data_IF_518975720991
#
_entry.id   IF_518975720991
#
_cell.length_a   1.000
_cell.length_b   1.000
_cell.length_c   1.000
_cell.angle_alpha   90.00
_cell.angle_beta   90.00
_cell.angle_gamma   90.00
#
_symmetry.space_group_name_H-M   'P 1'
#
loop_
_entity.id
_entity.type
_entity.pdbx_description
1 polymer ?
#
# COMPACT_ATOMS: atom_id res chain seq x y z
N UNK A 1 -20.86 -0.05 15.78
CA UNK A 1 -20.05 -1.26 15.41
C UNK A 1 -19.24 -1.89 16.28
N UNK A 2 -20.12 -2.92 16.76
CA UNK A 2 -19.40 -4.06 17.84
C UNK A 2 -18.12 -3.96 16.67
N UNK A 3 -16.92 -4.06 16.52
CA UNK A 3 -15.65 -5.02 16.27
C UNK A 3 -15.85 -6.15 16.81
N UNK A 4 -15.29 -7.37 15.60
CA UNK A 4 -15.54 -8.72 15.82
C UNK A 4 -14.48 -8.80 16.97
N UNK A 5 -14.32 -9.84 17.99
CA UNK A 5 -13.59 -9.45 19.01
C UNK A 5 -12.23 -10.36 17.69
N UNK A 6 -12.50 -11.53 16.86
CA UNK A 6 -11.16 -11.92 16.02
C UNK A 6 -10.85 -11.33 15.25
N UNK A 7 -11.05 -10.11 14.94
CA UNK A 7 -10.63 -9.28 13.80
C UNK A 7 -9.72 -8.28 14.89
N UNK A 8 -9.80 -8.01 16.20
CA UNK A 8 -9.05 -7.07 16.82
C UNK A 8 -7.81 -8.37 17.20
N UNK A 9 -7.95 -9.36 17.54
CA UNK A 9 -6.99 -10.24 18.23
C UNK A 9 -5.88 -10.52 16.44
N UNK A 10 -6.25 -11.01 15.56
CA UNK A 10 -5.81 -10.85 14.89
C UNK A 10 -5.07 -9.27 14.35
N UNK A 11 -5.77 -8.11 14.50
CA UNK A 11 -4.83 -6.98 14.64
C UNK A 11 -3.67 -7.31 15.28
N UNK A 12 -3.69 -7.61 16.84
CA UNK A 12 -2.70 -7.41 17.58
C UNK A 12 -2.31 -8.78 17.24
N UNK A 13 -2.01 -9.81 17.35
CA UNK A 13 -1.08 -10.66 17.30
C UNK A 13 0.01 -10.04 15.87
N UNK A 14 -0.74 -9.69 14.55
CA UNK A 14 0.24 -9.17 13.78
C UNK A 14 0.95 -8.24 14.02
N UNK A 15 2.20 -8.38 13.30
CA UNK A 15 2.81 -9.46 12.60
C UNK A 15 3.91 -10.42 13.48
N UNK A 16 3.79 -10.45 14.77
CA UNK A 16 4.56 -10.93 15.72
C UNK A 16 4.21 -12.26 15.92
N UNK A 17 3.16 -12.67 15.57
CA UNK A 17 2.54 -14.02 16.38
C UNK A 17 1.69 -14.49 14.96
N UNK A 18 2.08 -15.07 14.31
CA UNK A 18 0.96 -15.09 12.53
C UNK A 18 0.57 -16.90 13.25
N UNK A 19 0.92 -17.37 13.29
CA UNK A 19 -0.14 -18.46 13.62
C UNK A 19 -1.62 -17.68 14.24
N UNK A 20 -1.87 -17.69 15.79
CA UNK A 20 -2.43 -17.24 15.97
C UNK A 20 -3.64 -16.37 15.20
N UNK A 21 -2.53 -15.19 14.51
CA UNK A 21 -2.99 -13.70 13.88
C UNK A 21 -3.81 -14.82 12.59
N UNK A 22 -3.68 -15.47 11.79
CA UNK A 22 -4.23 -16.45 11.14
C UNK A 22 -5.41 -16.98 11.53
N UNK A 23 -5.15 -17.75 12.45
CA UNK A 23 -6.40 -18.51 13.18
C UNK A 23 -7.60 -17.21 13.08
N UNK A 24 -7.46 -16.40 13.96
CA UNK A 24 -8.09 -15.31 14.55
C UNK A 24 -8.68 -14.30 13.19
N UNK A 25 -8.10 -14.65 12.65
CA UNK A 25 -8.40 -13.57 10.89
C UNK A 25 -9.30 -14.58 9.95
N UNK A 26 -8.87 -15.70 10.00
CA UNK A 26 -9.53 -16.44 10.01
C UNK A 26 -11.09 -16.80 10.33
N UNK A 27 -11.52 -17.10 11.51
CA UNK A 27 -12.81 -17.00 12.39
C UNK A 27 -13.36 -15.31 12.17
N UNK A 28 -12.55 -14.08 11.80
CA UNK A 28 -13.19 -12.98 11.58
C UNK A 28 -13.63 -13.19 9.76
N UNK A 29 -13.00 -13.51 9.21
CA UNK A 29 -14.05 -13.73 7.51
C UNK A 29 -14.36 -14.66 7.59
N UNK A 30 -14.88 -15.97 8.53
CA UNK A 30 -16.09 -16.13 8.46
C UNK A 30 -17.28 -15.85 9.28
N UNK A 31 -17.21 -14.82 9.63
CA UNK A 31 -18.11 -14.49 10.61
C UNK A 31 -18.40 -13.11 9.77
N UNK A 32 -17.88 -12.68 9.00
CA UNK A 32 -17.99 -11.45 8.19
C UNK A 32 -17.10 -11.02 7.04
N UNK A 33 -17.22 -11.76 6.23
CA UNK A 33 -16.44 -11.87 4.84
C UNK A 33 -15.95 -11.26 3.97
N UNK A 34 -17.23 -9.86 3.73
CA UNK A 34 -16.80 -8.94 3.14
C UNK A 34 -16.39 -7.82 4.12
N UNK A 35 -15.83 -7.89 4.90
CA UNK A 35 -14.87 -6.99 6.16
C UNK A 35 -13.59 -6.65 5.37
N UNK A 36 -14.10 -5.36 4.75
CA UNK A 36 -12.62 -4.33 4.66
C UNK A 36 -11.01 -4.67 4.92
N UNK A 37 -11.47 -4.42 6.71
CA UNK A 37 -9.86 -4.22 7.48
C UNK A 37 -9.32 -6.05 7.42
N UNK A 38 -10.03 -7.13 7.77
CA UNK A 38 -10.11 -8.43 7.63
C UNK A 38 -9.37 -8.78 6.22
N UNK A 39 -9.94 -8.58 5.23
CA UNK A 39 -9.76 -8.42 3.68
C UNK A 39 -8.24 -8.28 3.42
N UNK A 40 -7.83 -6.26 3.77
CA UNK A 40 -6.76 -6.11 3.52
C UNK A 40 -6.02 -6.45 4.79
N UNK A 41 -6.10 -6.80 5.87
CA UNK A 41 -5.55 -7.90 6.22
C UNK A 41 -4.65 -9.16 5.76
N UNK A 42 -5.86 -9.86 5.33
CA UNK A 42 -5.54 -10.91 4.46
C UNK A 42 -4.45 -10.66 3.42
N UNK A 43 -4.82 -9.88 2.74
CA UNK A 43 -4.04 -9.17 1.73
C UNK A 43 -2.35 -8.59 1.94
N UNK A 44 -2.50 -8.10 3.28
CA UNK A 44 -1.34 -7.97 3.86
C UNK A 44 -0.52 -9.30 4.24
N UNK A 45 -0.58 -10.45 4.59
CA UNK A 45 -0.46 -11.23 5.06
C UNK A 45 0.36 -12.31 3.89
N UNK A 46 -0.19 -12.38 2.81
CA UNK A 46 0.24 -13.08 1.51
C UNK A 46 1.25 -11.54 0.38
N UNK A 47 1.17 -10.35 0.73
CA UNK A 47 1.98 -9.64 0.37
C UNK A 47 3.66 -9.70 1.36
N UNK A 48 3.12 -9.28 2.17
CA UNK A 48 4.57 -9.35 2.99
C UNK A 48 5.02 -10.56 3.82
N UNK A 49 4.38 -11.43 4.05
CA UNK A 49 4.89 -12.86 4.93
C UNK A 49 5.00 -14.08 3.98
N UNK A 50 3.65 -14.08 2.75
CA UNK A 50 3.80 -16.00 1.59
C UNK A 50 4.36 -15.42 0.55
N UNK A 51 4.57 -13.83 0.35
CA UNK A 51 4.88 -13.37 -1.28
C UNK A 51 3.65 -14.05 -1.91
N UNK A 52 2.65 -14.02 -2.04
CA UNK A 52 1.99 -14.86 -2.88
C UNK A 52 1.34 -12.93 -3.41
N UNK A 53 2.10 -12.22 -3.98
CA UNK A 53 1.38 -11.38 -4.76
C UNK A 53 -0.07 -11.30 -5.43
N UNK A 54 -0.07 -12.63 -6.83
CA UNK A 54 -1.37 -12.61 -7.11
C UNK A 54 -1.96 -12.70 -6.01
N UNK A 55 -2.75 -13.47 -5.21
CA UNK A 55 -3.47 -13.72 -4.14
C UNK A 55 -3.86 -12.43 -3.01
N UNK A 56 -3.02 -12.17 -2.93
CA UNK A 56 -2.39 -10.24 -2.08
C UNK A 56 -3.60 -9.46 -2.84
N UNK A 57 -3.19 -9.24 -4.41
CA UNK A 57 -3.84 -8.49 -5.14
C UNK A 57 -5.27 -8.65 -5.14
N UNK A 58 -5.94 -10.17 -5.27
CA UNK A 58 -7.17 -10.67 -5.16
C UNK A 58 -8.13 -10.08 -3.38
N UNK A 59 -7.61 -10.41 -2.70
CA UNK A 59 -7.48 -9.82 -1.31
C UNK A 59 -7.80 -8.11 -1.21
N UNK A 60 -6.51 -7.49 -2.18
CA UNK A 60 -7.17 -5.98 -1.96
C UNK A 60 -8.04 -5.68 -2.70
N UNK A 61 -8.18 -6.14 -3.45
CA UNK A 61 -9.19 -5.62 -4.99
C UNK A 61 -11.08 -5.73 -4.07
N UNK A 62 -10.47 -7.03 -3.57
CA UNK A 62 -12.27 -7.39 -2.78
C UNK A 62 -11.95 -6.38 -1.25
N UNK A 63 -11.13 -5.84 -0.40
CA UNK A 63 -11.12 -5.29 0.56
C UNK A 63 -11.51 -3.52 -0.02
N UNK A 64 -11.04 -3.27 -1.12
CA UNK A 64 -11.87 -1.88 -1.99
C UNK A 64 -12.99 -2.41 -2.63
N UNK A 65 -14.06 -2.93 -2.72
CA UNK A 65 -15.10 -3.71 -3.28
C UNK A 65 -16.09 -3.28 -2.06
N UNK A 66 -15.57 -4.27 -1.06
CA UNK A 66 -16.13 -3.84 0.13
C UNK A 66 -15.79 -2.09 1.12
N UNK A 67 -15.25 -1.94 0.73
CA UNK A 67 -15.49 -0.63 1.05
C UNK A 67 -14.34 0.54 0.63
N UNK A 68 -14.77 1.15 -0.30
CA UNK A 68 -13.51 2.51 -1.00
C UNK A 68 -12.95 3.19 0.04
N UNK A 69 -13.29 3.15 1.43
CA UNK A 69 -13.26 4.50 1.80
C UNK A 69 -12.21 3.82 3.38
N UNK A 70 -12.10 2.59 3.39
CA UNK A 70 -10.62 2.38 3.94
C UNK A 70 -9.11 2.17 3.57
N UNK A 71 -8.57 3.66 3.57
CA UNK A 71 -7.34 4.24 2.93
C UNK A 71 -6.61 3.29 2.88
N UNK A 72 -6.34 2.49 4.27
CA UNK A 72 -5.01 1.83 4.33
C UNK A 72 -4.62 0.66 3.36
N UNK A 73 -6.02 0.40 2.73
CA UNK A 73 -5.74 -0.81 1.25
C UNK A 73 -5.25 0.05 0.11
N UNK A 74 -5.62 1.28 -0.02
CA UNK A 74 -4.25 1.65 -1.08
C UNK A 74 -2.95 1.38 -1.09
N UNK A 75 -2.01 1.67 0.32
CA UNK A 75 -1.02 1.95 0.56
C UNK A 75 -0.65 0.20 0.50
N UNK A 76 -1.04 -0.40 0.62
CA UNK A 76 -0.34 -1.89 0.56
C UNK A 76 -0.65 -2.60 -0.94
N UNK A 77 -2.29 -2.19 -1.54
CA UNK A 77 -2.03 -2.57 -2.99
C UNK A 77 -1.31 -1.92 -4.05
N UNK A 78 -0.69 -0.41 -4.06
CA UNK A 78 0.27 -0.10 -4.23
C UNK A 78 1.70 -0.24 -4.48
N UNK A 79 1.84 -0.62 -2.91
CA UNK A 79 3.20 -1.59 -3.31
C UNK A 79 3.27 -2.74 -3.44
N UNK A 80 1.99 -3.79 -3.98
CA UNK A 80 1.95 -5.23 -4.29
C UNK A 80 1.94 -4.56 -5.80
N UNK A 81 1.34 -3.83 -6.46
CA UNK A 81 0.87 -3.42 -7.85
C UNK A 81 2.80 -2.90 -8.25
N UNK A 82 3.35 -2.49 -7.55
CA UNK A 82 4.80 -1.89 -7.67
C UNK A 82 5.63 -3.42 -7.86
N UNK A 83 5.53 -3.76 -7.15
CA UNK A 83 6.34 -4.86 -7.11
C UNK A 83 6.22 -6.11 -8.12
N UNK A 84 5.33 -6.00 -8.62
CA UNK A 84 4.81 -7.00 -9.58
C UNK A 84 4.77 -6.52 -10.91
N UNK A 85 5.18 -5.21 -10.94
CA UNK A 85 5.45 -4.37 -12.04
C UNK A 85 4.17 -4.09 -13.05
N UNK A 86 2.87 -4.36 -12.23
CA UNK A 86 1.56 -3.93 -12.88
C UNK A 86 1.16 -2.71 -12.82
N UNK A 87 2.08 -1.65 -13.86
CA UNK A 87 2.23 -0.35 -13.96
C UNK A 87 0.74 0.60 -14.23
N UNK A 88 0.28 -0.36 -15.58
CA UNK A 88 -0.98 0.42 -15.73
C UNK A 88 -2.22 0.36 -14.92
N UNK A 89 -2.21 -0.97 -13.93
CA UNK A 89 -3.15 -0.77 -12.73
C UNK A 89 -3.03 0.14 -11.95
N UNK A 90 -1.92 -0.08 -11.40
CA UNK A 90 -0.96 1.28 -10.00
C UNK A 90 -1.44 2.43 -10.43
N UNK A 91 -1.52 3.05 -12.20
CA UNK A 91 -1.88 4.43 -12.69
C UNK A 91 -3.26 4.37 -12.22
N UNK A 92 -3.92 3.74 -12.55
CA UNK A 92 -5.75 3.45 -12.52
C UNK A 92 -5.62 3.70 -11.06
N UNK A 93 -4.93 2.96 -10.20
CA UNK A 93 -5.53 2.76 -8.36
C UNK A 93 -4.72 4.27 -7.82
N UNK A 94 -3.53 5.00 -8.41
CA UNK A 94 -3.53 6.11 -8.49
C UNK A 94 -4.41 7.04 -8.41
N UNK A 95 -5.27 7.16 -9.30
CA UNK A 95 -5.78 8.04 -10.37
C UNK A 95 -7.07 8.43 -9.43
N UNK A 96 -7.37 7.04 -8.98
CA UNK A 96 -8.56 7.12 -8.45
C UNK A 96 -8.82 7.23 -6.78
N UNK A 97 -7.35 6.94 -6.12
CA UNK A 97 -7.63 7.22 -5.13
C UNK A 97 -7.17 8.91 -4.54
N UNK A 98 -6.56 9.49 -5.43
CA UNK A 98 -6.16 10.82 -5.72
C UNK A 98 -8.11 11.60 -5.36
N UNK A 99 -9.15 11.36 -5.71
CA UNK A 99 -10.06 11.03 -5.25
C UNK A 99 -11.04 11.48 -3.98
N UNK A 100 -10.08 10.26 -3.15
CA UNK A 100 -10.75 9.68 -2.11
C UNK A 100 -10.32 10.81 -1.07
N UNK A 101 -11.35 11.02 -0.10
CA UNK A 101 -11.66 11.96 1.46
C UNK A 101 -10.69 11.51 2.22
N UNK A 102 -9.32 12.41 3.00
CA UNK A 102 -8.58 11.70 3.56
C UNK A 102 -7.47 11.11 3.03
N UNK A 103 -7.35 10.74 1.73
CA UNK A 103 -5.92 9.79 1.35
C UNK A 103 -4.58 10.68 1.94
N UNK A 104 -3.84 10.18 1.82
CA UNK A 104 -2.53 10.80 1.82
C UNK A 104 -2.01 11.11 0.86
N UNK A 105 -2.25 12.35 0.24
CA UNK A 105 -1.35 12.45 -0.85
C UNK A 105 0.20 13.05 -1.61
N UNK A 106 0.97 13.32 -0.30
CA UNK A 106 2.24 12.63 -0.24
C UNK A 106 2.61 11.51 -0.42
N UNK A 107 2.10 10.51 0.30
CA UNK A 107 1.90 9.27 0.28
C UNK A 107 1.74 8.78 -1.47
N UNK A 108 0.72 9.06 -2.39
CA UNK A 108 0.52 8.97 -3.78
C UNK A 108 1.66 9.29 -4.39
N UNK A 109 2.36 10.67 -3.81
CA UNK A 109 3.30 11.26 -5.04
C UNK A 109 4.44 10.10 -5.15
N UNK A 110 4.47 9.57 -3.54
CA UNK A 110 6.05 9.05 -3.44
C UNK A 110 5.86 7.33 -4.39
N UNK A 111 4.84 6.99 -4.58
CA UNK A 111 4.00 5.91 -5.37
C UNK A 111 4.56 6.07 -6.78
N UNK A 112 4.06 7.04 -7.36
CA UNK A 112 3.54 8.11 -8.23
C UNK A 112 6.06 7.99 -8.84
N UNK A 113 6.42 8.51 -7.85
CA UNK A 113 7.67 8.91 -8.74
C UNK A 113 8.54 7.17 -8.62
N UNK A 114 8.14 6.46 -7.64
CA UNK A 114 8.49 5.06 -7.49
C UNK A 114 8.42 4.25 -8.87
N UNK A 115 7.15 4.28 -9.02
CA UNK A 115 6.65 3.88 -10.61
C UNK A 115 7.17 4.01 -11.70
N UNK A 116 7.41 6.29 -11.89
CA UNK A 116 8.20 6.53 -13.01
C UNK A 116 10.18 6.09 -12.40
N UNK A 117 10.61 6.01 -11.76
CA UNK A 117 11.67 4.74 -11.43
C UNK A 117 12.17 3.90 -11.93
N UNK A 118 10.61 2.79 -11.44
CA UNK A 118 10.81 2.11 -12.38
C UNK A 118 10.56 2.06 -13.67
N UNK A 119 9.91 2.74 -14.66
CA UNK A 119 9.84 2.87 -15.46
C UNK A 119 11.57 3.63 -16.10
N UNK A 120 12.31 3.85 -15.53
CA UNK A 120 13.53 4.76 -16.22
C UNK A 120 13.28 5.70 -16.07
N UNK A 121 12.03 6.88 -16.14
CA UNK A 121 11.84 7.98 -16.48
C UNK A 121 12.90 9.10 -15.13
N UNK A 122 13.05 9.08 -14.91
CA UNK A 122 14.21 9.80 -13.80
C UNK A 122 14.03 10.87 -13.83
N UNK A 123 14.11 11.78 -14.62
CA UNK A 123 13.65 13.36 -14.79
C UNK A 123 12.01 13.41 -14.81
N UNK A 124 11.04 13.09 -14.68
CA UNK A 124 9.91 12.73 -14.06
C UNK A 124 9.75 12.19 -12.90
N UNK A 125 10.58 11.09 -12.39
CA UNK A 125 10.18 10.95 -11.14
C UNK A 125 11.06 11.97 -10.19
N UNK A 126 11.86 12.83 -10.24
CA UNK A 126 12.39 13.51 -9.87
C UNK A 126 11.78 14.90 -9.75
N UNK A 127 10.54 15.12 -10.60
CA UNK A 127 9.47 16.10 -10.34
C UNK A 127 8.89 15.97 -9.35
N UNK A 128 8.29 14.81 -9.28
CA UNK A 128 7.23 14.16 -8.84
C UNK A 128 7.84 14.00 -7.05
N UNK A 129 8.69 13.38 -7.00
CA UNK A 129 9.63 13.45 -5.69
C UNK A 129 9.05 14.93 -4.57
N UNK A 130 9.37 15.93 -5.37
CA UNK A 130 9.77 17.00 -4.82
C UNK A 130 7.87 17.62 -4.57
N UNK A 131 7.11 16.97 -5.09
CA UNK A 131 5.85 16.96 -4.94
C UNK A 131 4.96 16.58 -3.55
N UNK A 132 5.73 15.38 -3.25
CA UNK A 132 5.53 14.51 -2.14
C UNK A 132 6.18 15.18 -0.82
N UNK A 133 7.62 15.56 -1.25
CA UNK A 133 8.46 16.68 -0.23
C UNK A 133 7.51 17.87 0.25
N UNK A 134 7.30 17.91 -0.28
CA UNK A 134 5.57 19.57 -0.33
C UNK A 134 4.76 18.89 1.25
N UNK A 135 4.48 17.83 0.80
CA UNK A 135 2.83 17.11 1.44
C UNK A 135 3.93 16.20 2.66
N UNK A 136 4.67 16.51 2.87
CA UNK A 136 5.53 15.28 3.60
C UNK A 136 5.25 16.03 5.51
N UNK A 137 4.64 15.25 6.22
CA UNK A 137 3.87 15.46 7.41
C UNK A 137 4.96 14.96 8.32
N UNK A 138 5.84 13.95 8.45
CA UNK A 138 6.85 13.93 9.21
C UNK A 138 8.00 13.44 8.99
N UNK A 139 9.22 14.05 9.97
CA UNK A 139 10.35 13.85 9.86
C UNK A 139 11.01 12.39 9.03
N UNK A 140 10.68 11.27 9.46
CA UNK A 140 11.00 9.96 8.87
C UNK A 140 10.78 9.74 7.60
N UNK A 141 9.30 10.22 7.04
CA UNK A 141 8.78 10.25 5.52
C UNK A 141 9.93 11.46 4.92
N UNK A 142 9.67 12.62 5.29
CA UNK A 142 10.97 13.37 4.58
C UNK A 142 12.34 12.88 4.51
N UNK A 143 12.93 11.90 5.54
CA UNK A 143 14.00 11.46 5.09
C UNK A 143 14.19 10.28 4.52
N UNK A 144 12.74 9.63 3.87
CA UNK A 144 12.55 8.60 3.44
C UNK A 144 12.84 9.20 1.23
N UNK A 145 11.91 10.07 1.42
CA UNK A 145 12.04 11.18 -0.06
C UNK A 145 13.34 11.76 -0.47
N UNK A 146 14.19 11.92 0.85
CA UNK A 146 15.52 12.48 0.66
C UNK A 146 16.46 11.62 0.00
N UNK A 147 15.90 10.49 0.28
CA UNK A 147 17.09 9.36 -0.29
C UNK A 147 16.50 8.95 -1.15
N UNK A 148 15.32 8.92 -1.54
CA UNK A 148 15.02 8.07 -3.13
C UNK A 148 15.25 9.43 -3.84
N UNK A 149 15.45 11.02 -3.70
CA UNK A 149 15.19 12.07 -4.44
C UNK A 149 17.60 11.55 -4.95
N UNK A 150 18.31 11.94 -3.63
CA UNK A 150 19.28 11.31 -3.41
C UNK A 150 19.78 9.92 -4.88
N UNK A 151 18.84 9.13 -4.41
CA UNK A 151 19.05 7.83 -5.34
C UNK A 151 18.60 7.67 -6.62
N UNK A 152 17.40 8.64 -7.03
CA UNK A 152 17.15 9.10 -8.78
C UNK A 152 18.39 9.81 -9.03
N UNK A 153 19.07 10.87 -8.69
CA UNK A 153 19.92 12.00 -9.22
C UNK A 153 21.12 11.28 -9.47
N UNK A 154 21.70 9.87 -8.73
CA UNK A 154 22.66 9.62 -9.19
C UNK A 154 22.10 8.22 -10.00
N UNK A 155 20.93 7.96 -10.57
CA UNK A 155 20.35 7.31 -11.70
C UNK A 155 20.76 7.93 -12.81
N UNK A 156 20.42 9.55 -12.55
CA UNK A 156 20.28 10.32 -13.89
C UNK A 156 21.39 10.48 -14.42
N UNK A 157 22.89 10.68 -13.29
CA UNK A 157 24.11 10.61 -13.94
C UNK A 157 24.41 9.80 -14.17
N UNK A 158 24.20 8.58 -14.27
CA UNK A 158 24.63 6.71 -14.77
C UNK A 158 24.09 6.72 -16.72
N UNK A 159 22.99 7.69 -16.93
CA UNK A 159 22.35 7.55 -18.26
C UNK A 159 22.28 8.84 -18.95
#
# INVERSE_FOLDING_TARGET
MTANIYLVKALDYYPYNLEEALESLNYAMAYEENNPIALCLMGRVNLEIFKDYPLANSYFREALAASVDYLETYTYFLDCLLIQEEFEEMVKLLAFARKRKGIDRGLLFYYEALLLEKQLKFKKAQKVIKEAMLLAQTGSFMSDLEEMKKRIEKKIALK
#
